data_IF_950142712810
#
_entry.id   IF_950142712810
#
_cell.length_a   1.000
_cell.length_b   1.000
_cell.length_c   1.000
_cell.angle_alpha   90.00
_cell.angle_beta   90.00
_cell.angle_gamma   90.00
#
_symmetry.space_group_name_H-M   'P 1'
#
loop_
_entity.id
_entity.type
_entity.pdbx_description
1 polymer ?
#
# COMPACT_ATOMS: atom_id res chain seq x y z
N UNK A 1 -0.14 -8.41 -11.37
CA UNK A 1 -0.67 -9.27 -10.53
C UNK A 1 0.44 -10.51 -10.71
N UNK A 2 1.06 -10.52 -9.63
CA UNK A 2 1.88 -11.46 -9.45
C UNK A 2 1.00 -12.85 -7.82
N UNK A 3 0.27 -13.58 -8.48
CA UNK A 3 -0.36 -14.45 -7.48
C UNK A 3 0.60 -15.57 -7.15
N UNK A 4 0.77 -15.56 -5.78
CA UNK A 4 1.58 -16.85 -5.04
C UNK A 4 1.00 -17.97 -5.30
N UNK A 5 1.84 -18.56 -5.49
CA UNK A 5 1.11 -19.98 -5.71
C UNK A 5 1.58 -21.07 -4.53
N UNK A 6 1.03 -22.00 -3.82
CA UNK A 6 1.33 -23.21 -3.38
C UNK A 6 0.97 -24.44 -4.05
N UNK A 7 2.26 -25.25 -4.13
CA UNK A 7 2.10 -26.34 -4.13
C UNK A 7 1.32 -28.01 -2.98
N UNK A 8 0.31 -28.09 -3.06
CA UNK A 8 -0.41 -29.89 -2.45
C UNK A 8 0.06 -30.90 -3.32
N UNK A 9 0.39 -31.78 -2.20
CA UNK A 9 0.10 -32.99 -2.79
C UNK A 9 -0.88 -33.70 -1.92
N UNK A 10 -1.76 -34.81 -2.69
CA UNK A 10 -2.76 -35.74 -2.06
C UNK A 10 -2.13 -36.79 -2.06
N UNK A 11 -2.23 -37.79 -1.27
CA UNK A 11 -1.92 -39.17 -1.21
C UNK A 11 -3.36 -39.89 -1.12
N UNK A 12 -3.34 -40.85 -1.91
CA UNK A 12 -4.28 -41.75 -1.59
C UNK A 12 -3.54 -43.45 -1.36
N UNK A 13 -4.50 -44.12 -0.36
CA UNK A 13 -3.66 -45.41 0.02
C UNK A 13 -4.79 -46.23 0.30
N UNK A 14 -4.65 -46.91 -0.65
CA UNK A 14 -5.48 -48.45 -0.29
C UNK A 14 -5.58 -49.48 1.02
N UNK A 15 -6.28 -50.23 1.09
CA UNK A 15 -6.25 -51.26 2.09
C UNK A 15 -4.90 -52.24 2.14
N UNK A 16 -4.73 -52.58 0.71
CA UNK A 16 -3.72 -53.27 0.99
C UNK A 16 -2.07 -52.59 0.65
N UNK A 17 -2.10 -51.14 1.31
CA UNK A 17 -1.04 -50.76 1.66
C UNK A 17 -0.37 -49.63 0.01
N UNK A 18 -0.74 -50.27 -0.60
CA UNK A 18 -0.35 -49.00 -2.23
C UNK A 18 -0.39 -47.34 -2.01
N UNK A 19 0.30 -46.63 -2.39
CA UNK A 19 0.25 -45.56 -2.01
C UNK A 19 -0.08 -44.54 -3.76
N UNK A 20 -0.60 -43.73 -3.69
CA UNK A 20 -0.85 -42.99 -5.15
C UNK A 20 -0.75 -41.73 -4.58
N UNK A 21 -0.48 -40.67 -5.51
CA UNK A 21 -0.15 -39.08 -5.02
C UNK A 21 -0.21 -38.04 -6.46
N UNK A 22 -0.85 -37.37 -6.31
CA UNK A 22 -1.36 -36.01 -6.79
C UNK A 22 -0.85 -34.48 -6.67
N UNK A 23 -0.05 -33.89 -7.46
CA UNK A 23 0.14 -32.70 -7.44
C UNK A 23 -0.82 -31.74 -7.97
N UNK A 24 -1.12 -30.77 -7.15
CA UNK A 24 -1.86 -29.98 -7.69
C UNK A 24 -1.53 -28.10 -7.13
N UNK A 25 -1.33 -27.37 -7.89
CA UNK A 25 -1.12 -25.56 -7.61
C UNK A 25 -2.28 -24.82 -7.27
N UNK A 26 -2.34 -24.40 -6.11
CA UNK A 26 -3.50 -23.24 -5.45
C UNK A 26 -3.07 -22.35 -5.57
N UNK A 27 -3.92 -21.38 -6.15
CA UNK A 27 -3.05 -19.86 -6.24
C UNK A 27 -4.02 -19.25 -5.13
N UNK A 28 -3.01 -18.97 -4.11
CA UNK A 28 -3.84 -18.45 -2.72
C UNK A 28 -3.16 -16.81 -3.55
N UNK A 29 -4.30 -15.41 -2.51
CA UNK A 29 -4.10 -14.46 -2.61
C UNK A 29 -3.28 -13.76 -1.87
N UNK A 30 -2.24 -12.90 -2.43
CA UNK A 30 -1.72 -12.29 -1.63
C UNK A 30 -2.50 -11.19 -0.37
N UNK A 31 -2.00 -10.87 0.87
CA UNK A 31 -2.01 -10.03 1.24
C UNK A 31 -1.55 -8.66 0.72
N UNK A 32 -2.61 -7.72 1.11
CA UNK A 32 -2.23 -6.50 0.39
C UNK A 32 -1.41 -5.42 1.43
N UNK A 33 -0.22 -5.16 1.18
CA UNK A 33 0.40 -3.98 2.31
C UNK A 33 1.30 -3.12 1.37
N UNK A 34 0.72 -1.73 2.38
CA UNK A 34 1.47 -0.70 1.95
C UNK A 34 2.57 -0.47 3.48
N UNK A 35 3.49 -0.02 3.08
CA UNK A 35 4.39 0.25 3.43
C UNK A 35 5.03 2.28 3.74
N UNK A 36 4.86 2.68 4.60
CA UNK A 36 4.42 4.12 4.18
C UNK A 36 5.69 4.51 5.75
N UNK A 37 6.55 5.92 5.71
CA UNK A 37 7.31 6.10 7.00
C UNK A 37 5.77 6.80 7.98
N UNK A 38 5.60 6.60 9.11
CA UNK A 38 4.64 7.05 10.00
C UNK A 38 4.61 8.23 10.43
N UNK A 39 5.86 8.93 10.20
CA UNK A 39 6.04 10.30 11.51
C UNK A 39 7.35 11.21 10.25
N UNK A 40 7.05 12.16 9.38
CA UNK A 40 8.49 12.89 8.46
C UNK A 40 8.26 13.91 9.43
N UNK A 41 9.72 14.55 9.89
CA UNK A 41 9.83 16.14 9.96
C UNK A 41 10.39 16.61 9.13
N UNK A 42 9.77 17.10 8.58
CA UNK A 42 10.19 18.16 7.04
C UNK A 42 10.13 19.50 7.68
N UNK A 43 11.24 20.44 7.10
CA UNK A 43 11.84 21.43 7.71
C UNK A 43 11.24 22.28 6.33
N UNK A 44 10.24 24.06 6.92
CA UNK A 44 9.84 24.32 5.98
C UNK A 44 10.43 25.33 4.86
N UNK A 45 9.78 25.37 3.78
CA UNK A 45 10.21 25.06 2.50
C UNK A 45 11.02 24.30 1.62
N UNK A 46 11.13 23.43 2.62
CA UNK A 46 11.31 21.97 1.39
C UNK A 46 10.64 21.20 1.00
N UNK A 47 10.56 20.57 -0.36
CA UNK A 47 9.89 19.93 -0.78
C UNK A 47 10.02 18.61 -0.26
N UNK A 48 8.97 17.52 -0.16
CA UNK A 48 8.98 16.40 0.47
C UNK A 48 8.08 15.38 -0.67
N UNK A 49 8.19 14.33 -0.83
CA UNK A 49 7.51 13.41 -1.25
C UNK A 49 7.10 12.39 -0.55
N UNK A 50 5.61 11.85 -0.52
CA UNK A 50 5.12 10.44 0.16
C UNK A 50 6.03 9.23 -1.09
N UNK A 51 6.04 8.48 -0.41
CA UNK A 51 6.59 7.44 -1.20
C UNK A 51 6.34 5.91 -0.60
N UNK A 52 4.66 5.71 -0.66
CA UNK A 52 4.36 4.15 -0.29
C UNK A 52 5.30 3.17 -1.30
N UNK A 53 5.43 2.08 -0.75
CA UNK A 53 5.63 0.75 -1.18
C UNK A 53 4.39 0.16 -1.05
N UNK A 54 4.34 -0.54 -2.60
CA UNK A 54 3.40 -1.01 -2.42
C UNK A 54 3.14 -2.78 -3.06
N UNK A 55 2.74 -4.07 -2.68
CA UNK A 55 2.60 -5.12 -2.98
C UNK A 55 1.76 -5.73 -4.44
N UNK A 56 1.07 -4.17 -4.40
CA UNK A 56 0.08 -4.28 -5.67
C UNK A 56 0.45 -2.86 -6.49
N UNK A 57 -0.99 -3.01 -7.38
CA UNK A 57 -0.74 -2.24 -8.02
C UNK A 57 -2.45 -1.20 -7.65
N UNK A 58 -2.70 -0.35 -7.29
CA UNK A 58 -3.83 0.33 -6.67
C UNK A 58 -4.66 0.25 -7.61
N UNK A 59 -6.24 0.36 -7.65
CA UNK A 59 -6.70 0.58 -8.66
C UNK A 59 -7.55 1.99 -8.47
N UNK A 60 -7.81 2.97 -7.57
CA UNK A 60 -8.17 4.08 -7.17
C UNK A 60 -7.35 4.52 -5.85
N UNK A 61 -6.57 5.77 -5.83
CA UNK A 61 -5.98 6.60 -4.61
C UNK A 61 -7.00 7.44 -4.03
N UNK A 62 -6.69 7.63 -2.61
CA UNK A 62 -7.44 8.81 -1.91
C UNK A 62 -6.41 9.04 -0.69
N UNK A 63 -5.89 9.82 -0.33
CA UNK A 63 -5.08 10.70 0.48
C UNK A 63 -6.53 10.86 1.79
N UNK A 64 -6.02 11.09 2.90
CA UNK A 64 -6.76 11.87 4.24
C UNK A 64 -5.81 12.59 4.87
N UNK A 65 -5.94 13.47 5.34
CA UNK A 65 -6.87 14.47 4.87
C UNK A 65 -6.76 15.05 3.18
N UNK A 66 -7.64 15.12 2.30
CA UNK A 66 -7.25 14.92 1.10
C UNK A 66 -7.40 16.81 0.54
N UNK A 67 -7.34 17.54 1.62
CA UNK A 67 -7.45 18.94 1.57
C UNK A 67 -5.85 19.70 2.01
N UNK A 68 -5.51 18.81 2.72
CA UNK A 68 -4.62 19.65 3.69
C UNK A 68 -2.56 19.02 3.60
N UNK A 69 -2.01 19.77 2.64
CA UNK A 69 -0.53 20.26 2.01
C UNK A 69 -0.08 19.19 1.83
N UNK A 70 -1.24 18.51 0.75
CA UNK A 70 -0.57 17.61 -0.35
C UNK A 70 -0.49 18.37 -1.49
N UNK A 71 0.10 18.49 -2.75
CA UNK A 71 -0.03 18.55 -4.19
C UNK A 71 -1.36 17.72 -4.88
N UNK A 72 -1.59 16.61 -4.57
CA UNK A 72 -2.87 15.99 -5.12
C UNK A 72 -3.41 14.92 -4.22
N UNK A 73 -4.46 14.64 -3.95
CA UNK A 73 -5.27 13.55 -2.89
C UNK A 73 -5.36 12.08 -3.54
N UNK A 74 -5.37 11.78 -4.97
CA UNK A 74 -5.59 10.86 -5.53
C UNK A 74 -4.41 10.34 -6.62
N UNK A 75 -3.01 10.80 -6.25
CA UNK A 75 -1.78 9.78 -6.99
C UNK A 75 -1.28 9.26 -5.69
N UNK A 76 -0.31 8.59 -6.50
CA UNK A 76 0.62 7.03 -5.31
C UNK A 76 1.20 8.13 -4.63
N UNK A 77 1.99 9.04 -5.21
CA UNK A 77 3.64 10.05 -4.85
C UNK A 77 3.18 11.51 -4.69
N UNK A 78 2.53 12.03 -3.94
CA UNK A 78 2.13 13.50 -3.93
C UNK A 78 3.06 14.01 -3.59
N UNK A 79 3.51 15.15 -3.40
CA UNK A 79 4.52 16.18 -2.54
C UNK A 79 3.97 17.07 -1.67
N UNK A 80 4.16 17.08 -0.54
CA UNK A 80 3.89 17.87 0.76
C UNK A 80 4.12 18.83 0.57
N UNK A 81 2.89 19.91 -0.16
CA UNK A 81 2.79 21.40 0.19
C UNK A 81 2.55 22.29 1.57
N UNK A 82 3.64 22.35 2.18
CA UNK A 82 3.39 23.01 3.36
C UNK A 82 3.31 24.66 3.03
N UNK A 83 2.09 24.79 2.95
CA UNK A 83 1.66 26.71 2.70
C UNK A 83 1.88 26.74 3.83
N UNK A 84 2.35 28.47 4.69
CA UNK A 84 2.82 28.55 5.63
C UNK A 84 1.47 29.16 5.64
N UNK A 85 -0.11 28.78 6.53
CA UNK A 85 -0.70 29.58 7.15
C UNK A 85 -0.29 30.52 7.77
N UNK A 86 -0.29 31.89 7.04
CA UNK A 86 -0.16 33.10 7.64
C UNK A 86 -1.33 33.17 7.66
N UNK A 87 -1.96 33.20 8.62
CA UNK A 87 -3.56 33.22 9.44
C UNK A 87 -3.14 34.92 9.44
N UNK A 88 -2.81 35.58 9.26
CA UNK A 88 -2.73 37.14 9.38
C UNK A 88 -4.19 37.77 9.46
N UNK A 89 -5.17 37.41 10.11
CA UNK A 89 -6.35 38.56 10.36
C UNK A 89 -6.31 39.55 10.78
N UNK A 90 -5.70 40.19 9.94
CA UNK A 90 -5.68 41.65 10.34
C UNK A 90 -7.06 42.45 10.62
N UNK A 91 -7.43 42.21 12.24
CA UNK A 91 -7.98 42.99 12.45
C UNK A 91 -8.14 44.31 12.81
N UNK A 92 -8.72 45.17 11.71
CA UNK A 92 -9.10 46.50 11.36
C UNK A 92 -9.94 46.54 12.70
N UNK A 93 -9.69 47.58 13.77
CA UNK A 93 -10.80 48.36 14.81
C UNK A 93 -10.33 49.71 14.94
#
# INVERSE_FOLDING_TARGET
>A
MTTGSRKYTVYIRDSLGCIDSQQFELLVPIDLTIDLEAEVEIVLGQKWTLQPILNFSPGRIQWYPSEEGLSCSDCLEPEVDLVAFTDLQIAHY
#
